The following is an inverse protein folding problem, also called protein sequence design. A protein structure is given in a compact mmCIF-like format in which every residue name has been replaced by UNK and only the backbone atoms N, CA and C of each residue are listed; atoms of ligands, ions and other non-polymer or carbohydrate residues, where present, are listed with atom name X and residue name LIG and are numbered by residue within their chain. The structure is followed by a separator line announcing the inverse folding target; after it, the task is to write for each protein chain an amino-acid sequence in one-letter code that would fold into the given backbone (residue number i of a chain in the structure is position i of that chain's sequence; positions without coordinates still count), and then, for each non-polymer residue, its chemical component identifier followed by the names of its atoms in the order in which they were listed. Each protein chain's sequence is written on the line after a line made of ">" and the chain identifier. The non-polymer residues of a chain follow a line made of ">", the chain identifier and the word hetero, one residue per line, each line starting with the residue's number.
data_IF_002454411334
#
_entry.id   IF_002454411334
#
_cell.length_a   1.000
_cell.length_b   1.000
_cell.length_c   1.000
_cell.angle_alpha   90.00
_cell.angle_beta   90.00
_cell.angle_gamma   90.00
#
_symmetry.space_group_name_H-M   'P 1'
#
loop_
_entity.id
_entity.type
_entity.pdbx_description
1 polymer ?
#
# COMPACT_ATOMS: atom_id res chain seq x y z
N UNK A 1 -5.68 -78.30 -41.07
CA UNK A 1 -6.20 -76.82 -41.13
C UNK A 1 -5.64 -76.24 -39.66
N UNK A 2 -5.00 -75.10 -39.34
CA UNK A 2 -5.01 -74.28 -38.41
C UNK A 2 -5.33 -72.79 -38.36
N UNK A 3 -6.33 -72.76 -37.46
CA UNK A 3 -6.88 -71.29 -37.30
C UNK A 3 -5.67 -70.70 -36.68
N UNK A 4 -5.68 -68.99 -37.73
CA UNK A 4 -4.89 -68.34 -36.85
C UNK A 4 -5.82 -67.45 -36.36
N UNK A 5 -5.36 -66.48 -35.11
CA UNK A 5 -5.57 -65.89 -33.80
C UNK A 5 -5.22 -64.65 -34.16
N UNK A 6 -5.60 -63.63 -34.78
CA UNK A 6 -4.90 -62.43 -35.45
C UNK A 6 -5.34 -61.89 -33.64
N UNK A 7 -3.74 -61.10 -33.00
CA UNK A 7 -3.74 -60.45 -31.48
C UNK A 7 -3.87 -59.11 -32.00
N UNK A 8 -4.80 -58.57 -31.90
CA UNK A 8 -5.14 -56.82 -31.82
C UNK A 8 -4.15 -56.67 -30.55
N UNK A 9 -3.01 -55.81 -30.63
CA UNK A 9 -2.44 -55.03 -29.65
C UNK A 9 -3.00 -53.21 -29.93
N UNK A 10 -3.95 -53.11 -28.70
CA UNK A 10 -4.53 -52.03 -28.76
C UNK A 10 -2.43 -50.88 -28.45
N UNK A 11 -2.46 -49.90 -28.87
CA UNK A 11 -1.40 -48.94 -27.91
C UNK A 11 -1.99 -48.16 -26.88
N UNK A 12 -0.88 -48.16 -25.60
CA UNK A 12 -1.60 -47.55 -24.18
C UNK A 12 -1.61 -46.31 -24.48
N UNK A 13 -3.10 -45.61 -24.57
CA UNK A 13 -3.49 -44.16 -24.27
C UNK A 13 -2.16 -43.37 -23.24
N UNK A 14 -1.57 -42.78 -23.51
CA UNK A 14 -0.67 -41.79 -22.65
C UNK A 14 -1.72 -40.67 -22.55
N UNK A 15 -2.32 -40.32 -21.31
CA UNK A 15 -3.05 -39.42 -20.81
C UNK A 15 -1.97 -38.58 -20.44
N UNK A 16 -1.44 -37.31 -21.67
CA UNK A 16 -0.79 -36.89 -20.93
C UNK A 16 -1.67 -35.60 -19.82
N UNK A 17 -1.54 -35.39 -18.33
CA UNK A 17 -2.41 -34.48 -17.88
C UNK A 17 -1.61 -33.72 -17.82
N UNK A 18 -2.05 -32.61 -18.42
CA UNK A 18 -1.75 -31.36 -18.10
C UNK A 18 -2.41 -30.51 -17.35
N UNK A 19 -1.16 -30.02 -16.18
CA UNK A 19 -1.56 -29.26 -15.10
C UNK A 19 -1.58 -27.84 -15.95
N UNK A 20 -2.66 -27.39 -15.64
CA UNK A 20 -2.72 -25.82 -15.78
C UNK A 20 -2.42 -25.13 -14.62
N UNK A 21 -1.49 -25.09 -14.11
CA UNK A 21 -0.88 -24.02 -13.38
C UNK A 21 -1.73 -22.97 -13.27
N UNK A 22 -2.94 -22.67 -12.81
CA UNK A 22 -3.78 -21.50 -12.75
C UNK A 22 -2.67 -20.26 -12.08
N UNK A 23 -2.13 -20.08 -12.78
CA UNK A 23 -1.71 -18.72 -12.24
C UNK A 23 -2.78 -17.91 -11.12
N UNK A 24 -2.65 -18.21 -9.41
CA UNK A 24 -3.36 -17.36 -8.94
C UNK A 24 -3.54 -15.65 -9.39
N UNK A 25 -4.28 -15.04 -9.43
CA UNK A 25 -4.26 -13.91 -9.41
C UNK A 25 -3.16 -13.12 -8.05
N UNK A 26 -2.01 -12.90 -8.50
CA UNK A 26 -0.97 -11.54 -7.65
C UNK A 26 -2.27 -10.68 -6.78
N UNK A 27 -2.19 -11.04 -5.73
CA UNK A 27 -2.82 -10.07 -4.88
C UNK A 27 -2.39 -8.87 -4.81
N UNK A 28 -2.37 -7.36 -5.05
CA UNK A 28 -1.79 -6.62 -4.84
C UNK A 28 -2.39 -6.43 -3.22
N UNK A 29 -0.91 -5.84 -2.36
CA UNK A 29 -1.08 -6.33 -0.79
C UNK A 29 -0.71 -4.88 -0.19
N UNK A 30 -0.62 -4.64 0.83
CA UNK A 30 0.22 -3.37 1.48
C UNK A 30 -0.56 -3.35 3.38
N UNK A 31 0.67 -3.26 4.20
CA UNK A 31 0.48 -3.06 5.51
C UNK A 31 0.36 -1.86 5.48
N UNK A 32 0.09 -1.23 6.33
CA UNK A 32 -0.64 0.12 7.10
C UNK A 32 -0.87 0.26 8.76
N UNK A 33 -0.11 0.96 9.36
CA UNK A 33 -0.16 1.52 10.43
C UNK A 33 0.29 2.75 10.80
N UNK A 34 -0.16 3.53 11.94
CA UNK A 34 -0.23 4.57 12.80
C UNK A 34 0.12 5.10 13.73
N UNK A 35 0.29 5.68 14.72
CA UNK A 35 0.41 5.94 16.21
C UNK A 35 -0.39 7.58 16.16
N UNK A 36 -0.79 7.96 17.32
CA UNK A 36 -0.86 9.07 17.33
C UNK A 36 -1.23 9.53 19.08
N UNK A 37 -0.97 10.59 19.27
CA UNK A 37 -1.06 11.33 20.81
C UNK A 37 0.05 10.64 21.95
N UNK A 38 -1.02 10.46 23.07
CA UNK A 38 0.11 9.36 24.29
C UNK A 38 0.74 8.12 23.38
N UNK A 39 0.60 7.83 22.62
CA UNK A 39 1.26 6.41 21.99
C UNK A 39 1.90 6.67 21.55
N UNK A 40 2.39 8.02 20.71
CA UNK A 40 4.05 8.07 20.45
C UNK A 40 5.01 9.19 21.75
N UNK A 41 5.83 8.96 21.31
CA UNK A 41 7.30 9.11 22.39
C UNK A 41 7.22 10.95 21.61
N UNK A 42 6.59 11.86 23.03
CA UNK A 42 6.63 13.43 22.84
C UNK A 42 5.61 13.41 21.89
N UNK A 43 4.64 12.85 21.55
CA UNK A 43 2.88 12.88 21.38
C UNK A 43 3.31 13.29 19.79
N UNK A 44 2.13 13.44 18.83
CA UNK A 44 2.10 14.01 17.57
C UNK A 44 1.79 12.40 17.18
N UNK A 45 2.13 12.50 15.73
CA UNK A 45 1.88 10.91 14.91
C UNK A 45 2.87 10.39 14.46
N UNK A 46 3.12 8.90 14.05
CA UNK A 46 3.92 8.10 13.43
C UNK A 46 3.10 7.15 12.15
N UNK A 47 3.07 7.58 10.86
CA UNK A 47 2.53 6.44 10.26
C UNK A 47 3.53 5.68 8.74
N UNK A 48 2.70 4.47 8.51
CA UNK A 48 3.61 3.67 8.02
C UNK A 48 3.23 2.80 7.02
N UNK A 49 4.18 2.75 5.66
CA UNK A 49 3.63 1.50 5.52
C UNK A 49 4.51 1.13 4.17
N UNK A 50 4.40 -0.65 4.90
CA UNK A 50 4.71 -1.59 3.44
C UNK A 50 4.01 -1.58 2.13
N UNK A 51 4.83 -0.87 1.71
CA UNK A 51 3.98 -1.44 -0.30
C UNK A 51 4.37 -2.88 -0.57
N UNK A 52 3.00 -3.90 -0.65
CA UNK A 52 4.02 -4.71 -1.52
C UNK A 52 3.10 -5.02 -3.14
N UNK A 53 4.24 -5.19 -3.74
CA UNK A 53 3.77 -5.52 -5.41
C UNK A 53 4.40 -6.56 -6.14
N UNK A 54 3.96 -6.67 -7.50
CA UNK A 54 4.94 -7.63 -7.95
C UNK A 54 6.07 -7.18 -8.53
N UNK A 55 7.08 -7.89 -8.05
CA UNK A 55 8.45 -7.64 -9.08
C UNK A 55 8.56 -6.85 -10.39
N UNK A 56 9.74 -6.36 -10.59
CA UNK A 56 9.37 -5.07 -11.98
C UNK A 56 8.84 -4.16 -12.13
N UNK A 57 7.86 -3.75 -11.08
CA UNK A 57 7.47 -1.85 -10.72
C UNK A 57 7.80 -1.27 -10.34
N UNK A 58 8.96 -0.39 -11.22
CA UNK A 58 9.71 0.90 -10.60
C UNK A 58 9.17 1.60 -9.13
N UNK A 59 9.95 2.09 -8.13
CA UNK A 59 9.61 2.86 -7.22
C UNK A 59 10.38 4.17 -7.28
N UNK A 60 10.05 5.16 -6.84
CA UNK A 60 10.62 6.58 -7.03
C UNK A 60 10.04 7.19 -6.01
N UNK A 61 11.04 8.61 -5.15
CA UNK A 61 10.48 9.25 -4.47
C UNK A 61 10.23 10.88 -5.67
N UNK A 62 9.09 11.26 -5.65
CA UNK A 62 9.17 12.96 -6.50
C UNK A 62 8.54 13.67 -5.42
N UNK A 63 8.87 14.59 -5.81
CA UNK A 63 9.09 16.17 -5.48
C UNK A 63 8.20 17.25 -6.35
N UNK A 64 6.42 17.39 -5.57
CA UNK A 64 5.65 18.54 -6.41
C UNK A 64 5.83 19.57 -5.56
N UNK A 65 5.64 20.57 -6.81
CA UNK A 65 5.27 22.20 -6.79
C UNK A 65 4.53 22.56 -7.08
N UNK A 66 2.90 22.14 -7.08
CA UNK A 66 1.94 22.37 -7.97
C UNK A 66 1.37 24.14 -8.06
N UNK A 67 1.02 24.92 -8.45
CA UNK A 67 0.86 26.22 -8.28
C UNK A 67 -0.50 26.13 -8.40
N UNK A 68 -0.48 26.91 -6.68
CA UNK A 68 -1.96 27.04 -6.20
C UNK A 68 -2.12 25.80 -5.13
N UNK A 69 -1.29 25.31 -4.75
CA UNK A 69 -1.54 24.38 -3.43
C UNK A 69 -0.19 24.02 -2.86
N UNK A 70 -0.14 23.07 -1.53
CA UNK A 70 0.96 22.73 -0.99
C UNK A 70 2.24 21.64 -1.87
N UNK A 71 3.29 22.16 -1.75
CA UNK A 71 4.08 21.29 -2.15
C UNK A 71 4.54 20.29 -1.70
N UNK A 72 4.16 18.82 -1.80
CA UNK A 72 4.44 17.58 -0.99
C UNK A 72 5.61 16.55 -2.02
N UNK A 73 6.23 15.44 -1.46
CA UNK A 73 6.37 14.64 -1.32
C UNK A 73 6.03 13.15 -1.61
N UNK A 74 6.46 12.34 -2.80
CA UNK A 74 5.71 11.34 -2.80
C UNK A 74 6.49 9.87 -3.38
N UNK A 75 6.16 8.95 -2.74
CA UNK A 75 6.29 7.31 -3.28
C UNK A 75 5.13 7.42 -4.34
N UNK A 76 6.10 7.61 -5.62
CA UNK A 76 5.23 6.80 -7.30
C UNK A 76 5.70 5.64 -7.38
N UNK A 77 4.72 4.98 -7.89
CA UNK A 77 4.30 3.56 -8.32
C UNK A 77 4.21 3.96 -9.65
N UNK A 78 5.35 3.54 -10.56
CA UNK A 78 5.11 3.13 -11.86
C UNK A 78 4.87 2.27 -12.75
N UNK A 79 4.03 2.03 -13.46
CA UNK A 79 3.92 0.84 -14.22
C UNK A 79 4.15 1.34 -15.85
N UNK A 80 4.49 0.74 -16.32
CA UNK A 80 4.29 0.37 -17.97
C UNK A 80 3.35 -0.39 -17.91
N UNK A 81 2.38 0.22 -19.07
CA UNK A 81 0.93 -0.20 -19.62
C UNK A 81 1.17 -0.15 -21.50
N UNK A 82 0.85 -1.14 -22.13
CA UNK A 82 0.70 -0.90 -23.19
C UNK A 82 -0.89 -0.53 -24.14
N UNK A 83 -0.74 1.07 -25.08
CA UNK A 83 -1.63 1.24 -25.51
C UNK A 83 -2.29 -0.22 -26.67
N UNK A 84 -3.67 0.15 -26.78
CA UNK A 84 -3.96 -0.61 -27.90
C UNK A 84 -2.99 -0.41 -29.59
N UNK A 85 -2.79 0.50 -29.11
CA UNK A 85 -1.75 1.60 -30.93
C UNK A 85 -0.27 1.02 -30.12
N UNK A 86 -0.18 0.20 -29.21
CA UNK A 86 1.43 -0.58 -29.51
C UNK A 86 2.23 0.71 -28.92
N UNK A 87 2.45 1.55 -28.70
CA UNK A 87 2.71 3.07 -27.18
C UNK A 87 2.72 2.42 -26.41
N UNK A 88 4.36 2.09 -25.38
CA UNK A 88 4.49 1.75 -24.03
C UNK A 88 3.93 3.39 -23.59
N UNK A 89 2.93 3.24 -22.22
CA UNK A 89 2.73 4.41 -21.24
C UNK A 89 3.24 3.92 -19.89
N UNK A 90 3.90 4.98 -19.32
CA UNK A 90 4.03 4.81 -17.87
C UNK A 90 3.08 5.53 -17.30
N UNK A 91 2.03 4.39 -16.01
CA UNK A 91 0.94 5.36 -15.50
C UNK A 91 1.89 5.39 -13.86
N UNK A 92 1.72 6.48 -13.90
CA UNK A 92 2.34 7.30 -12.84
C UNK A 92 1.64 7.59 -11.63
N UNK A 93 1.37 7.08 -9.92
CA UNK A 93 0.46 7.58 -9.37
C UNK A 93 1.55 8.01 -7.83
N UNK A 94 0.63 8.31 -7.04
CA UNK A 94 1.58 8.52 -5.61
C UNK A 94 0.35 7.55 -5.29
N UNK A 95 1.25 6.47 -4.20
CA UNK A 95 0.96 5.21 -3.24
C UNK A 95 0.89 5.93 -1.98
N UNK A 96 2.05 6.86 -1.77
CA UNK A 96 2.26 7.51 -0.26
C UNK A 96 2.57 8.65 -0.48
N UNK A 97 2.76 9.43 0.35
CA UNK A 97 2.88 10.76 0.18
C UNK A 97 2.63 12.05 1.55
N UNK A 98 3.86 13.32 1.49
CA UNK A 98 3.63 14.01 2.81
C UNK A 98 3.55 15.19 2.35
N UNK A 99 2.59 16.52 2.66
CA UNK A 99 2.87 17.66 2.22
C UNK A 99 3.44 18.41 3.47
N UNK A 100 3.32 19.58 2.85
CA UNK A 100 4.29 21.01 3.49
C UNK A 100 4.22 21.23 4.66
N UNK A 101 2.78 21.07 4.92
CA UNK A 101 1.80 21.13 6.30
C UNK A 101 1.80 19.77 6.87
N UNK A 102 2.91 18.79 6.89
CA UNK A 102 2.83 17.23 7.24
C UNK A 102 2.12 16.33 7.14
N UNK A 103 0.60 16.83 6.50
CA UNK A 103 -0.70 16.05 6.31
C UNK A 103 0.16 14.88 5.26
N UNK A 104 0.07 13.59 5.66
CA UNK A 104 0.29 12.58 5.43
C UNK A 104 -0.53 11.64 4.99
N UNK A 105 -0.63 10.93 3.87
CA UNK A 105 -1.93 10.05 2.81
C UNK A 105 -0.95 8.56 2.73
N UNK A 106 -0.91 7.65 2.95
CA UNK A 106 -0.96 6.67 2.62
C UNK A 106 -2.02 5.33 2.17
N UNK A 107 -1.90 4.98 1.15
CA UNK A 107 -2.90 3.85 0.68
C UNK A 107 -2.78 2.22 0.24
N UNK A 108 -3.68 1.56 0.47
CA UNK A 108 -3.46 0.07 0.13
C UNK A 108 -5.50 -0.51 -0.76
N UNK A 109 -4.52 -1.07 -1.40
CA UNK A 109 -5.76 -1.94 -2.70
C UNK A 109 -6.84 -2.84 -1.92
N UNK A 110 -7.96 -2.47 -2.39
CA UNK A 110 -9.06 -3.30 -1.67
C UNK A 110 -9.07 -4.87 -2.33
N UNK A 111 -7.91 -5.37 -2.31
CA UNK A 111 -7.95 -6.63 -2.80
C UNK A 111 -9.13 -7.93 -2.76
N UNK A 112 -9.90 -7.26 -1.82
CA UNK A 112 -10.67 -8.88 -1.34
C UNK A 112 -11.69 -8.52 -2.60
N UNK A 113 -12.09 -7.42 -2.94
CA UNK A 113 -12.79 -7.41 -4.30
C UNK A 113 -12.16 -7.88 -5.58
N UNK A 114 -12.73 -8.30 -6.43
CA UNK A 114 -12.19 -9.37 -7.65
C UNK A 114 -11.85 -8.30 -8.00
N UNK A 115 -10.98 -8.62 -9.38
CA UNK A 115 -10.04 -7.54 -10.63
C UNK A 115 -11.06 -6.99 -11.06
N UNK A 116 -12.23 -7.70 -11.78
CA UNK A 116 -13.04 -7.10 -12.64
C UNK A 116 -13.78 -5.70 -12.23
N UNK A 117 -13.97 -6.22 -10.63
CA UNK A 117 -14.90 -4.79 -10.27
C UNK A 117 -14.02 -3.89 -9.95
N UNK A 118 -13.11 -3.89 -9.62
CA UNK A 118 -12.10 -2.71 -9.36
C UNK A 118 -11.77 -2.16 -10.70
N UNK A 119 -11.38 -3.05 -11.56
CA UNK A 119 -11.32 -2.11 -12.80
C UNK A 119 -12.33 -1.61 -13.38
N UNK A 120 -13.84 -2.13 -13.16
CA UNK A 120 -15.27 -1.22 -13.49
C UNK A 120 -15.69 -0.18 -12.82
N UNK A 121 -15.02 -0.45 -11.98
CA UNK A 121 -15.18 1.16 -11.08
C UNK A 121 -14.42 2.24 -11.62
N UNK A 122 -15.26 3.49 -10.86
CA UNK A 122 -14.75 4.81 -11.72
C UNK A 122 -14.09 5.56 -10.64
N UNK A 123 -12.96 4.78 -10.03
CA UNK A 123 -11.86 5.45 -8.59
C UNK A 123 -11.58 6.87 -9.38
N UNK A 124 -11.34 7.50 -7.95
CA UNK A 124 -11.04 8.70 -8.32
C UNK A 124 -9.35 8.68 -8.04
N UNK A 125 -8.56 8.56 -9.08
CA UNK A 125 -7.16 8.12 -9.33
C UNK A 125 -6.46 9.17 -9.08
N UNK A 126 -6.78 10.05 -9.09
CA UNK A 126 -6.15 11.73 -8.69
C UNK A 126 -6.42 11.64 -6.91
N UNK A 127 -7.17 11.19 -6.25
CA UNK A 127 -7.85 11.74 -4.89
C UNK A 127 -6.44 11.94 -3.98
N UNK A 128 -5.42 11.02 -4.09
CA UNK A 128 -4.26 11.45 -3.29
C UNK A 128 -3.50 12.85 -3.18
N UNK A 129 -3.33 12.92 -5.01
CA UNK A 129 -2.78 14.37 -5.26
C UNK A 129 -3.30 15.19 -4.86
N UNK A 130 -5.17 15.38 -4.55
CA UNK A 130 -5.52 16.40 -4.62
C UNK A 130 -6.09 16.41 -3.46
N UNK A 131 -5.75 15.13 -2.36
CA UNK A 131 -5.26 15.25 -0.78
C UNK A 131 -4.09 16.44 -0.35
N UNK A 132 -3.01 16.32 -1.12
CA UNK A 132 -1.55 16.18 -0.55
C UNK A 132 -1.39 17.63 -1.23
N UNK A 133 -2.43 18.12 -2.47
CA UNK A 133 -2.09 19.70 -2.66
C UNK A 133 -3.20 20.61 -2.09
N UNK A 134 -4.14 20.11 -1.67
CA UNK A 134 -5.20 20.89 -1.09
C UNK A 134 -5.92 21.00 0.38
N UNK A 135 -5.49 20.22 1.40
CA UNK A 135 -5.54 20.03 2.42
C UNK A 135 -4.41 20.23 3.20
N UNK A 136 -4.70 20.16 4.41
CA UNK A 136 -3.49 20.75 5.53
C UNK A 136 -3.47 19.89 6.36
N UNK A 137 -4.68 19.81 6.74
CA UNK A 137 -4.78 18.58 7.98
C UNK A 137 -6.48 17.52 7.72
N UNK A 138 -6.00 16.38 8.49
CA UNK A 138 -6.62 15.25 8.42
C UNK A 138 -8.26 15.93 8.41
N UNK A 139 -8.76 16.86 9.03
CA UNK A 139 -10.26 17.56 9.41
C UNK A 139 -10.40 18.60 7.89
N UNK A 140 -9.57 18.95 7.36
CA UNK A 140 -9.30 19.74 5.67
C UNK A 140 -10.02 18.25 4.74
N UNK A 141 -9.46 16.68 5.10
CA UNK A 141 -9.86 15.99 4.25
C UNK A 141 -10.74 15.47 4.05
N UNK A 142 -11.54 15.00 6.09
CA UNK A 142 -12.60 14.86 6.17
C UNK A 142 -14.25 15.84 5.26
N UNK A 143 -13.60 17.19 5.41
CA UNK A 143 -15.04 18.16 4.88
C UNK A 143 -14.69 18.30 3.26
N UNK A 144 -13.60 17.67 2.72
CA UNK A 144 -13.48 17.33 1.23
C UNK A 144 -15.25 17.27 0.64
N UNK A 145 -15.74 17.65 -0.20
CA UNK A 145 -16.58 16.88 -1.11
C UNK A 145 -16.97 15.54 -1.14
N UNK A 146 -18.00 14.76 -0.97
CA UNK A 146 -17.89 13.22 -0.44
C UNK A 146 -17.57 12.38 -1.98
N UNK A 147 -18.37 13.61 -2.96
CA UNK A 147 -18.07 12.42 -4.27
C UNK A 147 -16.64 12.58 -4.89
N UNK A 148 -15.63 13.00 -4.21
CA UNK A 148 -14.62 12.86 -4.39
C UNK A 148 -14.12 11.28 -3.96
N UNK A 149 -14.30 11.30 -3.27
CA UNK A 149 -14.56 9.79 -2.21
C UNK A 149 -14.90 8.81 -3.26
N UNK A 150 -14.20 8.50 -4.43
CA UNK A 150 -14.88 7.14 -5.26
C UNK A 150 -13.94 6.12 -5.38
N UNK A 151 -13.99 4.95 -4.80
CA UNK A 151 -13.02 3.43 -4.85
C UNK A 151 -13.64 2.58 -5.76
N UNK A 152 -12.79 1.44 -5.66
CA UNK A 152 -12.38 0.85 -4.19
C UNK A 152 -11.14 1.30 -3.78
N UNK A 153 -10.87 1.77 -2.09
CA UNK A 153 -9.49 2.61 -2.09
C UNK A 153 -9.59 2.34 -0.34
N UNK A 154 -8.38 2.18 0.66
CA UNK A 154 -8.10 2.27 1.36
C UNK A 154 -7.04 2.97 1.55
N UNK A 155 -6.92 4.37 2.16
CA UNK A 155 -6.25 5.33 2.78
C UNK A 155 -6.29 5.31 4.44
N UNK A 156 -4.96 5.18 4.87
CA UNK A 156 -4.47 6.06 6.25
C UNK A 156 -4.03 7.46 6.15
N UNK A 157 -4.59 8.05 7.07
CA UNK A 157 -4.19 9.96 7.05
C UNK A 157 -3.54 10.43 8.22
N UNK A 158 -2.33 11.29 8.25
CA UNK A 158 -1.91 11.37 9.68
C UNK A 158 -1.63 13.16 9.16
N UNK A 159 -2.33 13.64 10.42
CA UNK A 159 -1.31 14.88 10.90
C UNK A 159 -0.47 15.15 11.79
N UNK A 160 -0.05 16.41 13.15
CA UNK A 160 0.26 16.12 13.89
C UNK A 160 -0.36 16.25 15.35
N UNK A 161 -2.10 16.32 14.77
CA UNK A 161 -2.66 15.78 15.91
C UNK A 161 -3.68 14.86 15.62
N UNK A 162 -3.78 14.16 14.77
CA UNK A 162 -5.02 12.58 14.15
C UNK A 162 -4.23 11.87 13.03
N UNK A 163 -4.83 10.96 13.76
CA UNK A 163 -5.03 9.98 12.49
C UNK A 163 -6.09 9.36 12.02
N UNK A 164 -6.15 8.94 10.54
CA UNK A 164 -7.29 8.22 10.26
C UNK A 164 -7.19 7.09 9.27
N UNK A 165 -8.35 6.39 9.37
CA UNK A 165 -8.30 5.19 7.61
C UNK A 165 -9.85 5.73 7.45
N UNK A 166 -9.65 5.46 6.34
CA UNK A 166 -11.08 5.53 5.38
C UNK A 166 -11.11 4.40 4.70
N UNK A 167 -11.72 3.56 4.34
CA UNK A 167 -12.33 2.77 3.45
C UNK A 167 -13.37 3.39 2.54
N UNK A 168 -13.27 3.41 1.40
CA UNK A 168 -13.80 3.89 0.04
C UNK A 168 -14.09 1.95 -0.86
N UNK A 169 -15.61 2.49 -0.62
CA UNK A 169 -16.18 1.25 -1.12
C UNK A 169 -16.85 1.28 -2.34
N UNK A 170 -17.88 0.10 -3.15
CA UNK A 170 -18.41 0.89 -4.59
C UNK A 170 -19.57 1.65 -3.98
N UNK A 171 -19.91 2.05 -5.25
CA UNK A 171 -21.33 3.40 -4.97
C UNK A 171 -20.93 4.18 -4.15
N UNK A 172 -19.78 5.10 -3.95
CA UNK A 172 -19.38 6.08 -3.31
C UNK A 172 -19.59 5.66 -1.90
N UNK A 173 -19.82 4.43 -1.53
CA UNK A 173 -19.57 4.26 0.00
C UNK A 173 -18.38 4.28 0.68
N UNK A 174 -18.44 4.88 1.73
CA UNK A 174 -17.20 5.38 2.16
C UNK A 174 -17.12 5.83 3.87
N UNK A 175 -16.61 5.09 4.88
CA UNK A 175 -16.65 5.03 5.77
C UNK A 175 -15.07 5.64 6.72
N UNK A 176 -14.90 6.26 7.45
CA UNK A 176 -14.07 6.43 8.59
C UNK A 176 -14.26 6.04 9.91
N UNK A 177 -12.73 6.05 10.35
CA UNK A 177 -12.54 5.93 11.94
C UNK A 177 -11.05 6.88 11.60
N UNK A 178 -11.25 7.29 12.81
CA UNK A 178 -10.21 8.56 13.60
C UNK A 178 -9.81 8.30 14.74
N UNK A 179 -8.69 8.79 15.22
CA UNK A 179 -8.19 8.80 16.69
C UNK A 179 -7.20 10.11 16.54
N UNK A 180 -6.95 10.69 17.99
CA UNK A 180 -6.31 11.80 18.68
C UNK A 180 -4.92 10.78 19.18
N UNK A 181 -5.59 9.69 19.97
CA UNK A 181 -4.81 9.07 20.59
C UNK A 181 -4.78 7.46 20.34
N UNK A 182 -3.79 6.97 20.52
CA UNK A 182 -3.82 5.36 20.18
C UNK A 182 -3.22 5.05 18.63
N UNK A 183 -3.87 3.71 18.07
CA UNK A 183 -3.08 3.21 16.81
C UNK A 183 -4.50 2.92 15.94
N UNK A 184 -3.87 2.91 14.77
CA UNK A 184 -4.76 2.51 13.16
C UNK A 184 -4.14 1.62 12.63
N UNK A 185 -4.45 0.27 12.22
CA UNK A 185 -3.70 -0.14 11.36
C UNK A 185 -4.37 -0.91 9.91
N UNK A 186 -4.24 -1.55 9.35
CA UNK A 186 -5.18 -1.80 7.81
C UNK A 186 -4.39 -2.59 6.81
N UNK A 187 -4.88 -3.59 6.13
CA UNK A 187 -4.51 -4.63 5.43
C UNK A 187 -5.00 -4.56 4.02
N UNK A 188 -5.71 -4.94 3.16
CA UNK A 188 -6.34 -5.54 2.06
C UNK A 188 -7.54 -5.83 1.97
N UNK A 189 -8.85 -5.75 3.01
CA UNK A 189 -9.91 -6.19 3.18
C UNK A 189 -11.17 -5.75 3.64
N UNK A 190 -11.75 -4.97 3.94
CA UNK A 190 -12.89 -4.05 4.39
C UNK A 190 -13.02 -4.62 6.24
N UNK A 191 -12.74 -3.63 6.96
CA UNK A 191 -13.08 -4.21 7.71
C UNK A 191 -14.60 -2.82 8.61
N UNK A 192 -14.60 -2.08 8.26
CA UNK A 192 -16.25 -1.46 8.85
C UNK A 192 -17.27 -1.98 8.08
N UNK A 193 -18.19 -2.18 8.97
CA UNK A 193 -19.29 -3.34 9.43
C UNK A 193 -20.15 -2.93 7.86
N UNK A 194 -20.54 -1.80 7.12
CA UNK A 194 -21.58 -1.45 6.65
C UNK A 194 -20.40 -1.52 5.21
N UNK A 195 -18.97 -1.98 5.29
CA UNK A 195 -17.71 -2.24 4.23
C UNK A 195 -17.87 -3.34 3.68
N UNK A 196 -17.95 -4.37 4.57
CA UNK A 196 -17.70 -5.95 4.95
C UNK A 196 -18.50 -6.47 3.42
N UNK A 197 -19.27 -5.93 2.93
CA UNK A 197 -20.40 -7.40 2.17
C UNK A 197 -19.66 -6.90 0.61
N UNK A 198 -18.74 -5.91 0.30
CA UNK A 198 -17.50 -5.97 -0.49
C UNK A 198 -16.24 -7.37 -0.37
N UNK A 199 -16.20 -7.51 0.93
CA UNK A 199 -15.24 -8.89 0.85
C UNK A 199 -15.85 -9.93 0.02
N UNK A 200 -15.30 -9.98 -1.30
CA UNK A 200 -15.77 -11.03 -1.94
C UNK A 200 -15.00 -12.46 -1.81
N UNK A 201 -13.94 -12.00 -1.59
CA UNK A 201 -12.56 -13.34 -0.75
C UNK A 201 -11.62 -12.79 -0.06
N UNK A 202 -11.71 -13.07 1.30
CA UNK A 202 -10.47 -12.83 1.88
C UNK A 202 -9.56 -13.54 1.68
N UNK A 203 -8.42 -12.51 1.64
CA UNK A 203 -7.08 -13.00 1.14
C UNK A 203 -6.54 -13.57 2.03
N UNK A 204 -5.62 -14.74 2.33
CA UNK A 204 -4.95 -15.57 3.62
C UNK A 204 -3.95 -14.70 4.07
N UNK A 205 -2.97 -14.09 3.04
CA UNK A 205 -1.75 -13.26 3.40
C UNK A 205 -2.47 -11.81 3.67
N UNK A 206 -3.62 -11.38 3.33
CA UNK A 206 -4.02 -10.58 4.40
C UNK A 206 -4.70 -10.27 5.53
N UNK A 207 -5.23 -11.34 5.77
CA UNK A 207 -6.11 -11.34 7.28
C UNK A 207 -4.58 -11.53 8.33
N UNK A 208 -3.66 -12.43 7.31
CA UNK A 208 -2.24 -12.97 8.25
C UNK A 208 -1.66 -11.88 8.97
N UNK A 209 -1.34 -11.10 7.83
CA UNK A 209 -0.72 -9.40 8.11
C UNK A 209 -0.94 -8.48 8.97
N UNK A 210 -2.71 -8.61 9.08
CA UNK A 210 -3.57 -8.12 9.76
C UNK A 210 -3.91 -8.39 11.38
N UNK A 211 -3.80 -9.58 11.52
CA UNK A 211 -3.60 -9.97 12.35
C UNK A 211 -1.65 -9.89 13.22
N UNK A 212 -1.07 -10.15 12.41
CA UNK A 212 0.39 -9.67 12.92
C UNK A 212 0.29 -8.30 13.32
N UNK A 213 0.39 -7.43 12.07
CA UNK A 213 0.52 -5.54 12.94
C UNK A 213 -0.61 -5.21 14.19
N UNK A 214 -1.69 -6.24 14.49
CA UNK A 214 -2.20 -5.64 15.90
C UNK A 214 -1.31 -6.40 16.72
N UNK A 215 -0.74 -7.49 16.40
CA UNK A 215 0.15 -8.26 18.08
C UNK A 215 1.17 -7.25 18.02
N UNK A 216 2.48 -7.36 16.76
CA UNK A 216 3.25 -6.13 17.13
C UNK A 216 2.85 -5.14 17.80
N UNK A 217 1.61 -4.29 17.42
CA UNK A 217 1.60 -3.19 17.98
C UNK A 217 0.78 -3.15 19.52
N UNK A 218 0.57 -4.12 20.12
CA UNK A 218 -0.53 -4.70 21.12
C UNK A 218 0.60 -4.89 22.02
N UNK A 219 1.62 -5.47 21.63
CA UNK A 219 2.91 -6.59 22.44
C UNK A 219 4.06 -5.51 22.48
N UNK A 220 4.62 -4.36 21.67
CA UNK A 220 5.28 -3.63 21.44
C UNK A 220 5.66 -2.63 22.73
N UNK A 221 6.83 -2.17 23.72
CA UNK A 221 6.13 -1.44 24.45
C UNK A 221 6.36 -0.08 23.78
N UNK A 222 5.02 1.10 25.17
CA UNK A 222 4.93 2.17 24.27
C UNK A 222 5.21 3.26 25.27
N UNK A 223 5.61 4.51 24.65
CA UNK A 223 4.70 4.89 23.77
C UNK A 223 5.85 4.64 22.92
N UNK A 224 5.39 5.06 21.24
CA UNK A 224 6.44 4.10 20.27
C UNK A 224 7.06 5.35 20.16
N UNK A 225 8.34 4.91 19.38
CA UNK A 225 9.15 5.52 19.21
C UNK A 225 9.18 5.52 17.38
N UNK A 226 9.73 6.15 16.42
CA UNK A 226 9.96 6.20 14.97
C UNK A 226 10.50 4.40 14.85
N UNK A 227 11.60 4.51 15.10
CA UNK A 227 12.56 3.18 14.80
C UNK A 227 11.70 2.31 15.30
N UNK A 228 11.15 2.49 16.41
CA UNK A 228 10.10 1.43 17.28
C UNK A 228 9.09 0.48 16.28
N UNK A 229 8.71 1.44 14.97
CA UNK A 229 7.22 1.93 14.40
C UNK A 229 8.04 1.26 13.05
N UNK A 230 9.54 1.57 12.68
CA UNK A 230 9.99 0.92 11.74
C UNK A 230 10.55 -0.47 11.71
N UNK A 231 10.65 -0.91 12.82
CA UNK A 231 11.31 -2.54 12.81
C UNK A 231 10.14 -3.17 12.91
N UNK A 232 9.35 -2.74 13.33
CA UNK A 232 7.91 -3.39 12.03
C UNK A 232 8.06 -3.64 10.63
N UNK A 233 8.40 -2.66 9.69
CA UNK A 233 8.33 -3.21 8.19
C UNK A 233 9.41 -4.39 8.35
N UNK A 234 10.39 -5.02 8.92
CA UNK A 234 11.05 -5.50 8.75
C UNK A 234 11.01 -7.48 9.31
N UNK A 235 9.69 -7.27 9.95
CA UNK A 235 8.98 -8.17 10.59
C UNK A 235 8.73 -9.80 9.42
N UNK A 236 9.31 -10.65 9.49
CA UNK A 236 8.87 -12.14 8.87
C UNK A 236 8.92 -13.25 9.19
N UNK A 237 8.10 -12.99 10.16
CA UNK A 237 7.55 -14.24 10.82
C UNK A 237 7.26 -15.31 10.40
N UNK A 238 6.37 -14.99 9.42
CA UNK A 238 5.34 -15.59 8.87
C UNK A 238 5.81 -16.12 7.16
N UNK A 239 6.63 -16.39 7.28
CA UNK A 239 7.17 -16.51 6.05
C UNK A 239 7.07 -15.92 4.72
N UNK A 240 7.45 -16.07 3.80
CA UNK A 240 7.62 -15.11 2.56
C UNK A 240 6.47 -14.67 2.14
N UNK A 241 4.98 -14.96 1.79
CA UNK A 241 3.90 -14.70 1.55
C UNK A 241 2.95 -13.96 2.69
N UNK A 242 3.17 -14.20 3.64
CA UNK A 242 2.20 -13.87 4.75
C UNK A 242 3.06 -12.92 6.06
N UNK A 243 4.35 -12.25 5.63
CA UNK A 243 4.72 -11.40 6.59
C UNK A 243 4.35 -10.24 6.62
N UNK A 244 5.00 -9.33 7.21
CA UNK A 244 4.77 -7.51 7.11
C UNK A 244 5.89 -7.38 6.08
N UNK A 245 7.28 -7.92 5.99
CA UNK A 245 7.94 -7.96 4.88
C UNK A 245 7.77 -8.88 4.37
N UNK A 246 7.03 -9.02 3.07
CA UNK A 246 6.66 -10.08 1.94
C UNK A 246 8.66 -10.47 0.70
N UNK A 247 9.22 -11.43 1.32
CA UNK A 247 10.05 -11.77 0.04
C UNK A 247 9.18 -12.26 -0.99
N UNK A 248 8.51 -12.86 -1.12
CA UNK A 248 7.68 -13.37 -2.10
C UNK A 248 7.83 -14.93 -2.65
N UNK A 249 7.27 -16.36 -2.16
CA UNK A 249 7.68 -17.69 -2.54
C UNK A 249 8.12 -18.12 -4.05
N UNK A 250 7.90 -16.89 -5.00
CA UNK A 250 8.08 -17.10 -6.50
C UNK A 250 8.23 -15.57 -6.62
N UNK A 251 8.84 -16.07 -8.08
CA UNK A 251 9.48 -14.71 -8.47
C UNK A 251 8.69 -13.90 -9.18
N UNK A 252 7.44 -14.41 -9.26
CA UNK A 252 5.70 -13.28 -9.27
C UNK A 252 5.50 -13.54 -8.47
N UNK A 253 5.41 -14.04 -7.47
CA UNK A 253 4.50 -13.48 -6.09
C UNK A 253 4.97 -11.89 -5.24
N UNK A 254 3.52 -11.09 -5.00
CA UNK A 254 4.19 -10.24 -4.23
C UNK A 254 4.61 -10.03 -3.57
N UNK A 255 6.14 -8.93 -3.36
CA UNK A 255 6.91 -8.83 -2.32
C UNK A 255 7.09 -7.28 -1.75
N UNK A 256 7.50 -7.09 -0.62
CA UNK A 256 7.66 -5.64 -0.12
C UNK A 256 9.14 -5.01 -1.28
N UNK A 257 8.07 -4.01 -2.34
CA UNK A 257 9.01 -3.27 -3.21
C UNK A 257 9.35 -1.96 -2.66
N UNK A 258 8.96 -1.25 -1.58
CA UNK A 258 9.12 -0.35 -0.56
C UNK A 258 8.40 0.26 0.81
N UNK A 259 9.27 1.14 1.35
CA UNK A 259 8.53 1.39 2.53
C UNK A 259 8.52 2.68 2.59
N UNK A 260 7.38 3.23 3.08
CA UNK A 260 6.97 4.73 3.13
C UNK A 260 6.44 5.03 4.95
N UNK A 261 7.75 5.67 5.76
CA UNK A 261 7.11 6.05 6.49
C UNK A 261 7.36 7.67 6.98
N UNK A 262 6.50 8.60 8.06
CA UNK A 262 6.67 9.72 7.97
C UNK A 262 6.52 9.76 9.85
N UNK A 263 7.37 10.58 10.45
CA UNK A 263 7.25 10.63 11.79
C UNK A 263 7.11 12.65 11.99
N UNK A 264 5.86 13.03 12.39
CA UNK A 264 5.27 14.21 12.82
C UNK A 264 4.94 14.54 14.22
N UNK A 265 6.30 14.43 14.66
CA UNK A 265 6.11 14.98 16.13
C UNK A 265 5.20 16.44 16.49
N UNK A 266 4.82 16.15 18.08
CA UNK A 266 4.37 17.61 18.15
C UNK A 266 4.82 19.18 18.23
N UNK A 267 5.72 18.88 18.06
CA UNK A 267 6.80 19.83 17.90
C UNK A 267 8.43 19.31 17.22
N UNK A 268 8.60 20.49 16.25
CA UNK A 268 9.96 20.39 15.73
C UNK A 268 9.70 19.66 14.01
N UNK A 269 10.49 19.03 13.69
CA UNK A 269 10.77 18.86 12.28
C UNK A 269 10.12 17.43 12.26
N UNK A 270 9.27 17.10 10.68
CA UNK A 270 8.66 16.31 10.01
C UNK A 270 9.76 15.23 9.70
N UNK A 271 9.79 13.79 9.86
CA UNK A 271 11.14 12.93 9.71
C UNK A 271 10.38 11.82 8.19
N UNK A 272 11.02 11.65 7.13
CA UNK A 272 10.31 10.72 6.21
C UNK A 272 11.23 9.97 5.96
N UNK A 273 11.04 8.74 6.09
CA UNK A 273 11.83 7.33 5.71
C UNK A 273 11.14 6.54 4.32
N UNK A 274 12.35 6.45 3.94
CA UNK A 274 11.77 5.61 2.54
C UNK A 274 12.84 4.27 1.91
N UNK A 275 12.56 3.17 2.02
CA UNK A 275 13.32 2.00 1.75
C UNK A 275 12.69 1.55 0.41
N UNK A 276 14.01 1.97 -0.75
CA UNK A 276 13.40 0.69 -2.05
C UNK A 276 13.98 -0.59 -2.21
N UNK A 277 13.28 -1.47 -2.37
CA UNK A 277 13.36 -2.82 -2.29
C UNK A 277 13.19 -3.43 -3.99
N UNK A 278 14.36 -2.46 -4.67
CA UNK A 278 13.66 -2.54 -6.06
C UNK A 278 14.67 -4.19 -6.64
N UNK A 279 14.36 -5.16 -7.57
CA UNK A 279 14.98 -6.20 -8.60
C UNK A 279 15.82 -5.63 -9.11
N UNK A 280 16.43 -5.82 -9.37
CA UNK A 280 18.33 -5.61 -10.24
C UNK A 280 18.90 -4.29 -9.81
N UNK A 281 18.29 -3.14 -8.54
CA UNK A 281 19.06 -2.66 -7.94
C UNK A 281 19.56 -2.48 -6.05
N UNK A 282 20.49 -2.02 -6.20
CA UNK A 282 21.06 -2.01 -4.53
C UNK A 282 20.02 -1.45 -3.85
N UNK A 283 18.99 -2.00 -2.58
CA UNK A 283 18.13 -1.55 -1.60
C UNK A 283 18.75 0.30 -1.23
N UNK A 284 18.27 1.17 -1.60
CA UNK A 284 17.87 2.43 -1.14
C UNK A 284 17.08 2.54 0.32
N UNK A 285 18.03 3.33 1.50
CA UNK A 285 17.22 2.93 2.52
C UNK A 285 17.81 4.53 3.09
N UNK A 286 16.99 5.80 3.31
CA UNK A 286 17.19 7.37 3.95
C UNK A 286 16.05 7.44 4.59
N UNK A 287 16.70 8.06 5.24
CA UNK A 287 15.50 9.23 6.41
C UNK A 287 16.16 10.61 6.54
N UNK A 288 15.21 11.33 5.86
CA UNK A 288 15.23 12.82 5.91
C UNK A 288 14.48 13.60 6.42
N UNK A 289 14.53 15.48 6.87
CA UNK A 289 13.92 15.86 7.37
C UNK A 289 12.94 16.32 6.33
N UNK A 290 11.69 16.41 6.62
CA UNK A 290 10.62 16.83 5.64
C UNK A 290 11.05 18.42 4.65
N UNK A 291 11.64 19.20 5.94
CA UNK A 291 12.37 20.73 5.30
C UNK A 291 12.96 20.44 3.95
N UNK A 292 13.93 19.38 4.52
CA UNK A 292 15.04 19.65 3.47
C UNK A 292 14.69 19.04 2.49
N UNK A 293 14.03 17.78 2.15
CA UNK A 293 13.33 17.35 1.09
C UNK A 293 12.71 18.37 0.02
N UNK A 294 11.88 19.29 0.95
CA UNK A 294 11.21 20.52 0.04
C UNK A 294 11.21 21.90 0.19
N UNK A 295 12.84 21.98 0.67
CA UNK A 295 13.90 23.38 0.21
C UNK A 295 14.08 22.58 -1.26
N UNK A 296 14.38 23.57 -2.24
CA UNK A 296 15.19 23.84 -3.63
C UNK A 296 16.73 23.84 -3.35
N UNK A 297 17.40 22.82 -3.97
CA UNK A 297 18.88 23.12 -4.29
C UNK A 297 18.87 24.03 -4.29
N UNK A 298 19.93 24.95 -3.30
CA UNK A 298 20.66 26.03 -3.66
C UNK A 298 21.67 25.57 -5.16
N UNK A 299 20.83 25.55 -6.08
CA UNK A 299 22.42 25.83 -7.31
C UNK A 299 23.17 26.36 -7.04
N UNK A 300 24.13 26.55 -6.45
CA UNK A 300 25.78 27.39 -6.94
C UNK A 300 25.95 27.68 -8.32
N UNK A 301 25.44 28.89 -8.74
CA UNK A 301 26.07 29.15 -10.13
C UNK A 301 27.57 29.59 -9.95
#
# INVERSE_FOLDING_TARGET
>A
MPRSLLRFILPPLMSALVFFLLAAPTARACTLWAAAGDAVQGGGAIIVKNRDWTPGESQRIEIFRPAGGYAYVALMAAREAQKSTGVQVEIDRPVAGVNEKGLTVVSAAASSLPRRDRQASTANRKLMSQILTLCASVDEVMALDPSRFRGPLFLMLADREKIALVEIGLEGMVAWRTQTNGVLYHTNHYLEPALQRFNRKLGESSTARYARIAHLLQTSPKPYTFDSLLAFTRDHVAGPDDSILRTGSTPTSPQTVAVFAVSLPASGEAEVYVRLLQEDKPEHEETNTLDSLLTPAVRAF
#
